data_IF_531712620573
#
_entry.id   IF_531712620573
#
_cell.length_a   1.000
_cell.length_b   1.000
_cell.length_c   1.000
_cell.angle_alpha   90.00
_cell.angle_beta   90.00
_cell.angle_gamma   90.00
#
_symmetry.space_group_name_H-M   'P 1'
#
loop_
_entity.id
_entity.type
_entity.pdbx_description
1 polymer ?
#
# COMPACT_ATOMS: atom_id res chain seq x y z
N UNK A 1 -3.80 -22.16 -17.24
CA UNK A 1 -3.04 -20.92 -17.21
C UNK A 1 -2.85 -20.45 -15.17
N UNK A 2 -2.26 -21.04 -14.46
CA UNK A 2 -1.93 -20.32 -13.33
C UNK A 2 -2.00 -19.28 -13.35
N UNK A 3 -3.19 -18.97 -12.71
CA UNK A 3 -3.44 -17.78 -11.63
C UNK A 3 -3.18 -17.91 -10.37
N UNK A 4 -2.15 -17.19 -10.42
CA UNK A 4 -1.08 -16.36 -9.48
C UNK A 4 -1.69 -14.78 -9.75
N UNK A 5 -2.97 -14.68 -8.86
CA UNK A 5 -2.99 -13.37 -8.97
C UNK A 5 -2.47 -13.27 -7.67
N UNK A 6 -0.90 -12.88 -7.93
CA UNK A 6 -0.35 -11.97 -7.28
C UNK A 6 -0.24 -10.62 -7.32
N UNK A 7 -1.41 -9.83 -6.52
CA UNK A 7 -1.54 -8.53 -6.97
C UNK A 7 -0.72 -7.84 -6.32
N UNK A 8 0.45 -7.09 -7.10
CA UNK A 8 1.52 -6.87 -7.35
C UNK A 8 0.86 -5.35 -6.62
N UNK A 9 2.13 -5.01 -5.33
CA UNK A 9 1.45 -4.21 -4.75
C UNK A 9 2.66 -2.87 -5.19
N UNK A 10 2.36 -1.93 -5.18
CA UNK A 10 3.26 -0.85 -5.48
C UNK A 10 3.18 0.46 -4.55
N UNK A 11 3.95 1.05 -4.19
CA UNK A 11 4.41 2.41 -3.64
C UNK A 11 4.35 3.57 -4.11
N UNK A 12 3.54 4.11 -4.16
CA UNK A 12 3.80 5.45 -4.76
C UNK A 12 4.22 7.02 -3.80
N UNK A 13 5.35 7.26 -3.75
CA UNK A 13 5.83 8.14 -3.41
C UNK A 13 4.85 9.92 -3.52
N UNK A 14 4.19 9.73 -2.47
CA UNK A 14 3.41 11.16 -2.40
C UNK A 14 4.43 12.91 -2.20
N UNK A 15 3.97 13.73 -2.41
CA UNK A 15 4.60 14.67 -2.16
C UNK A 15 4.76 15.36 -0.53
N UNK A 16 3.88 14.76 0.06
CA UNK A 16 3.91 14.83 1.63
C UNK A 16 4.90 13.70 2.07
N UNK A 17 5.67 13.13 1.49
CA UNK A 17 6.61 12.04 2.35
C UNK A 17 5.78 10.90 2.68
N UNK A 18 4.47 10.32 2.60
CA UNK A 18 3.82 9.30 2.43
C UNK A 18 3.74 8.15 1.12
N UNK A 19 3.54 7.10 1.27
CA UNK A 19 4.05 6.35 0.62
C UNK A 19 2.47 5.39 0.21
N UNK A 20 1.18 5.53 -1.07
CA UNK A 20 0.06 5.43 -1.24
C UNK A 20 0.79 4.23 -1.69
N UNK A 21 -0.83 2.92 -1.75
CA UNK A 21 -0.49 1.66 -2.22
C UNK A 21 -1.44 1.95 -3.14
N UNK A 22 -0.68 0.98 -4.20
CA UNK A 22 -1.44 1.09 -5.67
C UNK A 22 -1.09 -0.34 -6.08
N UNK A 23 -2.19 -0.94 -6.63
CA UNK A 23 -2.43 -2.21 -7.93
C UNK A 23 -1.70 -2.16 -8.91
N UNK A 24 -1.58 -3.23 -9.48
CA UNK A 24 -0.67 -3.26 -10.71
C UNK A 24 -1.73 -2.22 -11.82
N UNK A 25 -2.76 -2.21 -11.63
CA UNK A 25 -3.91 -1.20 -12.35
C UNK A 25 -3.75 0.14 -12.11
N UNK A 26 -3.12 0.52 -10.92
CA UNK A 26 -3.10 2.16 -10.55
C UNK A 26 -3.94 2.34 -9.72
N UNK A 27 -5.05 1.50 -9.34
CA UNK A 27 -5.82 1.52 -8.26
C UNK A 27 -5.66 1.87 -6.62
N UNK A 28 -5.85 2.95 -6.13
CA UNK A 28 -5.29 2.61 -4.85
C UNK A 28 -6.07 1.60 -4.33
N UNK A 29 -5.32 0.82 -3.23
CA UNK A 29 -5.48 -0.65 -2.35
C UNK A 29 -6.09 0.07 -1.10
N UNK A 30 -7.06 -0.59 -0.83
CA UNK A 30 -7.62 -0.30 0.72
C UNK A 30 -7.89 -1.03 1.74
N UNK A 31 -7.29 -2.46 1.23
CA UNK A 31 -7.21 -3.12 2.41
C UNK A 31 -5.51 -4.43 1.92
N UNK A 32 -4.65 -4.43 2.55
CA UNK A 32 -3.39 -5.29 2.76
C UNK A 32 -3.62 -6.08 4.00
N UNK A 33 -3.26 -7.40 3.89
CA UNK A 33 -3.26 -8.19 4.72
C UNK A 33 -1.69 -8.41 5.46
N UNK A 34 -1.43 -7.01 5.96
CA UNK A 34 -0.55 -7.05 6.83
C UNK A 34 -0.42 -5.67 8.22
N UNK A 35 0.48 -6.05 9.09
CA UNK A 35 0.21 -5.34 10.47
C UNK A 35 0.83 -3.99 10.61
N UNK A 36 0.64 -2.94 9.10
CA UNK A 36 1.12 -1.73 9.07
C UNK A 36 -0.05 -0.64 9.34
N UNK A 37 -0.08 0.34 9.93
CA UNK A 37 -0.32 1.68 9.95
C UNK A 37 -0.61 2.53 8.92
N UNK A 38 -1.75 2.55 8.12
CA UNK A 38 -2.26 4.29 7.40
C UNK A 38 -1.90 5.28 8.08
N UNK A 39 -1.38 6.01 7.40
CA UNK A 39 -0.76 7.31 8.17
C UNK A 39 -2.52 8.36 8.15
N UNK A 40 -3.19 8.25 9.29
CA UNK A 40 -3.91 9.01 9.78
C UNK A 40 -5.25 8.28 9.66
N UNK A 41 -4.86 6.72 10.01
CA UNK A 41 -5.58 5.73 10.55
C UNK A 41 -5.50 5.09 12.04
N UNK A 42 -6.21 5.17 12.38
CA UNK A 42 -5.86 4.31 13.87
C UNK A 42 -6.18 2.58 13.61
N UNK A 43 -6.89 2.13 12.77
CA UNK A 43 -6.63 0.99 12.04
C UNK A 43 -5.71 0.43 11.67
N UNK A 44 -5.20 -1.03 11.23
CA UNK A 44 -4.49 -1.76 10.30
C UNK A 44 -4.66 -1.81 9.12
N UNK A 45 -3.79 -1.49 8.35
CA UNK A 45 -4.22 -1.61 6.70
C UNK A 45 -5.06 -3.22 6.42
N UNK A 46 -5.28 -4.11 7.23
CA UNK A 46 -6.48 -5.29 7.16
C UNK A 46 -7.79 -5.23 7.01
N UNK A 47 -8.11 -3.74 7.19
CA UNK A 47 -9.07 -3.09 7.40
C UNK A 47 -9.67 -2.66 6.15
N UNK A 48 -10.59 -2.07 5.94
CA UNK A 48 -11.45 -2.08 4.59
C UNK A 48 -11.38 -0.17 4.78
N UNK A 49 -10.18 0.42 4.07
CA UNK A 49 -10.12 1.95 4.23
C UNK A 49 -10.50 2.56 2.45
N UNK A 50 -11.58 2.78 2.59
CA UNK A 50 -12.23 3.80 1.29
C UNK A 50 -11.55 4.76 0.73
N UNK A 51 -10.59 5.40 2.21
CA UNK A 51 -10.06 6.42 1.27
C UNK A 51 -8.44 6.33 0.83
N UNK A 52 -8.29 4.90 0.61
CA UNK A 52 -7.36 4.16 0.03
C UNK A 52 -6.13 4.16 1.44
N UNK A 53 -5.02 2.97 1.44
CA UNK A 53 -3.84 2.81 1.76
C UNK A 53 -2.95 3.82 1.85
N UNK A 54 -2.64 4.82 2.81
CA UNK A 54 -1.12 5.43 2.64
C UNK A 54 -0.45 5.47 3.75
N UNK A 55 0.88 4.83 3.68
CA UNK A 55 1.96 4.41 4.38
C UNK A 55 3.33 5.18 4.64
N UNK A 56 3.77 5.13 5.83
CA UNK A 56 5.68 5.71 5.75
C UNK A 56 6.21 5.12 4.75
N UNK A 57 7.53 5.64 4.61
CA UNK A 57 8.32 4.92 3.74
C UNK A 57 8.61 3.79 4.83
N UNK A 58 8.85 4.28 5.70
CA UNK A 58 9.22 3.01 7.00
C UNK A 58 8.55 1.59 6.66
N UNK A 59 7.26 2.28 7.10
CA UNK A 59 6.24 0.90 6.80
C UNK A 59 5.88 0.30 5.65
N UNK A 60 5.73 0.92 4.83
CA UNK A 60 5.65 0.79 2.93
C UNK A 60 7.37 -0.70 2.76
N UNK A 61 8.84 0.03 3.73
CA UNK A 61 9.81 -0.51 3.02
C UNK A 61 9.46 -2.16 4.23
N UNK A 62 8.96 -2.20 5.50
CA UNK A 62 8.72 -3.30 5.98
C UNK A 62 7.94 -4.27 5.40
N UNK A 63 6.88 -3.69 4.40
CA UNK A 63 5.97 -4.63 4.41
C UNK A 63 6.35 -5.21 2.38
N UNK A 64 7.82 -4.67 2.30
CA UNK A 64 7.85 -5.02 0.94
C UNK A 64 7.21 -4.74 -0.69
N UNK A 65 6.84 -3.39 -0.45
CA UNK A 65 5.98 -3.34 -1.51
C UNK A 65 7.49 -2.44 -2.57
N UNK A 66 6.56 -2.45 -3.89
CA UNK A 66 8.19 -2.15 -4.22
C UNK A 66 7.70 -0.43 -5.03
N UNK A 67 8.65 -0.05 -4.65
CA UNK A 67 8.79 1.64 -4.53
C UNK A 67 8.61 1.64 -5.82
N UNK A 68 7.96 2.28 -6.76
CA UNK A 68 7.89 2.50 -7.89
C UNK A 68 8.85 4.10 -7.78
N UNK A 69 9.62 4.54 -7.84
CA UNK A 69 10.61 5.70 -7.84
C UNK A 69 12.34 5.73 -7.29
N UNK A 70 13.13 4.91 -8.56
CA UNK A 70 14.38 5.54 -8.31
C UNK A 70 14.96 5.84 -9.93
#
# INVERSE_FOLDING_TARGET
MSGSSTTQLYGRMNQDGTVAIEDEDGNLVTRIEADVYPVGSDQTARHEHPEGISLLRVDAAKLGVILEGV
#
